data_IF_862519506579
#
_entry.id   IF_862519506579
#
_cell.length_a   1.000
_cell.length_b   1.000
_cell.length_c   1.000
_cell.angle_alpha   90.00
_cell.angle_beta   90.00
_cell.angle_gamma   90.00
#
_symmetry.space_group_name_H-M   'P 1'
#
loop_
_entity.id
_entity.type
_entity.pdbx_description
1 polymer ?
#
# COMPACT_ATOMS: atom_id res chain seq x y z
N UNK A 1 -18.13 -1.74 -9.29
CA UNK A 1 -17.69 -2.04 -7.51
C UNK A 1 -19.12 -1.86 -6.87
N UNK A 2 -19.68 -1.21 -6.26
CA UNK A 2 -20.80 -0.97 -5.61
C UNK A 2 -21.54 -2.05 -5.64
N UNK A 3 -22.18 -2.27 -7.07
CA UNK A 3 -23.25 -3.16 -7.35
C UNK A 3 -22.80 -4.74 -7.13
N UNK A 4 -21.66 -4.68 -7.01
CA UNK A 4 -21.04 -6.42 -6.86
C UNK A 4 -20.75 -6.52 -5.72
N UNK A 5 -20.50 -5.41 -5.11
CA UNK A 5 -20.76 -5.57 -3.02
C UNK A 5 -21.90 -6.00 -2.76
N UNK A 6 -23.10 -5.44 -2.95
CA UNK A 6 -23.98 -5.10 -3.08
C UNK A 6 -24.66 -6.87 -3.47
N UNK A 7 -24.03 -6.87 -4.38
CA UNK A 7 -24.60 -8.73 -5.36
C UNK A 7 -24.15 -9.73 -4.43
N UNK A 8 -23.00 -9.75 -3.36
CA UNK A 8 -22.12 -10.40 -3.23
C UNK A 8 -22.43 -10.43 -1.42
N UNK A 9 -23.59 -10.13 -0.94
CA UNK A 9 -24.24 -10.02 -0.02
C UNK A 9 -22.72 -9.22 1.22
N UNK A 10 -22.37 -7.67 0.39
CA UNK A 10 -21.44 -7.04 1.26
C UNK A 10 -20.48 -7.85 1.55
N UNK A 11 -20.01 -8.26 0.68
CA UNK A 11 -18.58 -9.19 -0.09
C UNK A 11 -18.06 -8.79 -1.02
N UNK A 12 -16.67 -8.71 -1.59
CA UNK A 12 -16.14 -8.43 -2.60
C UNK A 12 -14.28 -9.10 -2.64
N UNK A 13 -14.35 -10.23 -3.03
CA UNK A 13 -13.35 -10.86 -3.15
C UNK A 13 -12.51 -10.38 -4.24
N UNK A 14 -10.73 -9.79 -3.95
CA UNK A 14 -10.43 -8.91 -4.76
C UNK A 14 -9.21 -9.66 -5.25
N UNK A 15 -9.06 -9.02 -6.20
CA UNK A 15 -7.39 -9.95 -6.98
C UNK A 15 -6.04 -8.97 -6.73
N UNK A 16 -5.17 -9.29 -6.51
CA UNK A 16 -4.09 -8.12 -7.13
C UNK A 16 -3.25 -8.53 -7.36
N UNK A 17 -2.49 -7.55 -8.59
CA UNK A 17 -1.19 -7.79 -9.42
C UNK A 17 -0.29 -6.38 -9.41
N UNK A 18 0.77 -7.08 -9.50
CA UNK A 18 2.01 -5.92 -9.55
C UNK A 18 2.38 -5.53 -11.25
N UNK A 19 2.85 -4.13 -11.49
CA UNK A 19 3.32 -4.14 -12.73
C UNK A 19 4.91 -4.47 -12.88
N UNK A 20 5.18 -5.32 -14.05
CA UNK A 20 6.76 -5.58 -13.68
C UNK A 20 6.96 -6.44 -12.95
N UNK A 21 5.93 -7.10 -12.07
CA UNK A 21 6.17 -8.04 -10.59
C UNK A 21 6.66 -7.72 -9.60
N UNK A 22 7.01 -6.29 -9.75
CA UNK A 22 7.62 -5.53 -8.68
C UNK A 22 6.90 -4.51 -8.16
N UNK A 23 7.09 -3.74 -7.19
CA UNK A 23 6.38 -2.82 -6.51
C UNK A 23 4.98 -2.88 -5.62
N UNK A 24 4.22 -1.86 -6.03
CA UNK A 24 2.89 -1.95 -5.38
C UNK A 24 1.69 -3.02 -5.56
N UNK A 25 1.11 -3.30 -5.23
CA UNK A 25 -0.02 -4.71 -5.12
C UNK A 25 -1.07 -3.49 -5.76
N UNK A 26 -2.00 -3.82 -7.18
CA UNK A 26 -3.32 -2.88 -7.18
C UNK A 26 -4.35 -4.26 -7.93
N UNK A 27 -5.46 -3.17 -7.53
CA UNK A 27 -6.53 -4.28 -8.22
C UNK A 27 -7.08 -4.84 -8.85
N UNK A 28 -7.16 -5.91 -9.54
CA UNK A 28 -7.52 -5.93 -10.80
C UNK A 28 -8.84 -5.59 -11.20
N UNK A 29 -9.75 -6.28 -10.58
CA UNK A 29 -11.26 -6.03 -10.85
C UNK A 29 -11.79 -5.02 -10.52
N UNK A 30 -11.18 -3.73 -9.90
CA UNK A 30 -11.56 -3.27 -8.67
C UNK A 30 -11.53 -3.79 -7.42
N UNK A 31 -11.52 -2.69 -6.91
CA UNK A 31 -11.82 -2.94 -4.86
C UNK A 31 -11.81 -1.32 -4.27
N UNK A 32 -11.05 -1.52 -2.62
CA UNK A 32 -11.15 -0.31 -2.42
C UNK A 32 -10.38 0.62 -2.26
N UNK A 33 -9.35 0.03 -2.90
CA UNK A 33 -8.35 0.88 -3.25
C UNK A 33 -9.04 1.89 -4.33
N UNK A 34 -9.57 1.63 -5.28
CA UNK A 34 -10.15 2.60 -6.20
C UNK A 34 -11.32 2.96 -6.00
N UNK A 35 -11.68 2.97 -4.72
CA UNK A 35 -12.48 3.94 -4.44
C UNK A 35 -12.83 5.64 -4.11
N UNK A 36 -13.43 6.32 -4.19
CA UNK A 36 -13.08 7.80 -3.97
C UNK A 36 -12.87 8.15 -2.19
N UNK A 37 -12.42 8.99 -1.72
CA UNK A 37 -12.04 8.99 -0.30
C UNK A 37 -13.52 8.63 0.29
N UNK A 38 -14.19 9.50 0.36
CA UNK A 38 -15.71 9.20 0.75
C UNK A 38 -16.36 8.00 0.61
N UNK A 39 -16.62 7.25 -0.14
CA UNK A 39 -17.08 5.99 -0.05
C UNK A 39 -15.83 4.70 0.49
N UNK A 40 -14.60 5.50 0.27
CA UNK A 40 -13.80 4.47 0.84
C UNK A 40 -13.84 4.43 2.49
N UNK A 41 -14.17 5.69 3.19
CA UNK A 41 -14.23 6.10 4.50
C UNK A 41 -15.25 5.57 4.88
N UNK A 42 -16.45 5.74 3.92
CA UNK A 42 -17.69 5.22 5.08
C UNK A 42 -17.96 3.92 4.33
N UNK A 43 -17.07 2.78 4.13
CA UNK A 43 -17.01 1.64 3.48
C UNK A 43 -16.31 0.79 4.67
N UNK A 44 -15.01 1.65 5.16
CA UNK A 44 -13.73 0.86 6.38
C UNK A 44 -14.73 1.24 7.44
N UNK A 45 -15.04 2.09 7.78
CA UNK A 45 -15.41 2.91 9.44
C UNK A 45 -16.77 1.87 9.91
N UNK A 46 -16.15 1.52 11.29
CA UNK A 46 -16.82 0.62 11.94
C UNK A 46 -16.53 -0.60 11.28
N UNK A 47 -16.45 -0.83 10.46
CA UNK A 47 -16.15 -2.45 9.75
C UNK A 47 -14.81 -3.31 10.03
N UNK A 48 -13.52 -2.38 9.79
CA UNK A 48 -12.14 -2.78 9.97
C UNK A 48 -11.17 -1.60 10.61
N UNK A 49 -10.09 -1.27 10.92
CA UNK A 49 -9.14 -0.72 11.09
C UNK A 49 -8.46 -0.60 9.93
N UNK A 50 -7.92 0.54 9.44
CA UNK A 50 -7.21 1.46 9.06
C UNK A 50 -5.70 1.31 9.32
N UNK A 51 -4.90 0.19 9.43
CA UNK A 51 -3.22 0.33 9.87
C UNK A 51 -3.06 1.24 8.38
N UNK A 52 -2.00 2.42 8.71
CA UNK A 52 -1.18 2.98 7.77
C UNK A 52 -0.09 3.40 8.10
N UNK A 53 1.38 3.18 7.42
CA UNK A 53 2.55 3.20 7.57
C UNK A 53 2.24 4.83 7.56
N UNK A 54 3.10 5.44 9.21
CA UNK A 54 3.63 7.10 9.30
C UNK A 54 4.75 7.51 8.44
N UNK A 55 4.25 8.27 7.28
CA UNK A 55 5.24 9.03 6.15
C UNK A 55 6.07 7.92 5.32
N UNK A 56 5.36 7.03 4.90
CA UNK A 56 5.82 5.67 4.60
C UNK A 56 7.26 6.19 3.54
N UNK A 57 6.91 6.88 2.11
CA UNK A 57 8.23 7.22 1.14
C UNK A 57 9.40 8.04 2.21
N UNK A 58 9.17 8.85 3.09
CA UNK A 58 10.05 9.83 3.69
C UNK A 58 10.65 9.02 4.58
N UNK A 59 10.23 7.95 5.49
CA UNK A 59 10.51 7.02 6.27
C UNK A 59 11.97 5.91 5.46
N UNK A 60 11.42 5.30 4.29
CA UNK A 60 11.95 4.66 3.27
C UNK A 60 13.37 5.19 3.08
N UNK A 61 12.63 6.73 2.62
CA UNK A 61 14.17 6.86 2.04
C UNK A 61 15.27 7.21 2.95
N UNK A 62 14.64 7.53 4.24
CA UNK A 62 15.95 7.63 5.72
C UNK A 62 16.53 6.52 5.53
N UNK A 63 15.68 5.34 5.47
CA UNK A 63 16.09 3.83 5.66
C UNK A 63 17.47 3.53 4.79
N UNK A 64 16.89 3.87 3.57
CA UNK A 64 17.52 3.71 2.13
C UNK A 64 19.62 4.58 2.60
N UNK A 65 19.30 5.82 2.98
CA UNK A 65 20.33 6.59 3.36
C UNK A 65 21.06 6.20 4.34
N UNK A 66 20.87 5.57 5.62
CA UNK A 66 21.53 5.16 6.81
C UNK A 66 21.87 4.25 6.66
N UNK A 67 21.30 3.21 5.71
CA UNK A 67 21.60 2.04 5.72
C UNK A 67 22.51 1.83 4.61
N UNK A 68 22.45 2.38 3.23
CA UNK A 68 23.29 2.16 2.26
C UNK A 68 23.86 3.01 2.18
N UNK A 69 23.93 4.13 2.23
CA UNK A 69 24.62 5.71 1.56
C UNK A 69 24.91 6.45 2.92
N UNK A 70 25.48 5.81 3.80
CA UNK A 70 25.51 6.73 5.14
C UNK A 70 26.95 8.16 5.32
N UNK A 71 26.94 7.86 4.04
CA UNK A 71 27.91 9.64 3.72
C UNK A 71 27.32 10.09 3.06
N UNK A 72 25.93 10.03 3.00
CA UNK A 72 24.57 11.18 2.22
C UNK A 72 24.19 12.17 3.52
N UNK A 73 24.04 13.18 3.05
CA UNK A 73 23.32 14.16 4.48
C UNK A 73 21.80 13.64 4.49
N UNK A 74 21.30 13.66 5.59
CA UNK A 74 19.41 13.45 5.38
C UNK A 74 19.00 14.09 6.60
N UNK A 75 19.83 15.27 7.25
CA UNK A 75 19.34 16.25 7.98
C UNK A 75 17.80 16.18 8.24
N UNK A 76 17.35 17.12 7.10
CA UNK A 76 16.41 17.51 6.55
C UNK A 76 15.11 16.54 6.65
N UNK A 77 15.85 15.67 5.82
CA UNK A 77 14.71 14.24 6.23
C UNK A 77 14.65 13.81 7.60
N UNK A 78 15.61 13.50 8.00
CA UNK A 78 15.43 13.16 9.53
C UNK A 78 14.51 13.82 10.46
N UNK A 79 14.64 15.15 10.00
CA UNK A 79 13.58 16.12 11.09
C UNK A 79 12.21 15.82 10.48
N UNK A 80 12.07 15.77 9.47
CA UNK A 80 10.68 15.99 8.79
C UNK A 80 10.15 14.24 9.17
N UNK A 81 10.44 13.42 9.43
CA UNK A 81 10.50 11.98 9.67
C UNK A 81 10.20 12.00 11.15
N UNK A 82 10.52 12.53 12.02
CA UNK A 82 10.63 12.86 13.33
C UNK A 82 9.98 13.79 14.03
N UNK A 83 9.30 14.74 13.08
CA UNK A 83 8.81 15.67 13.96
C UNK A 83 7.84 16.32 12.70
N UNK A 84 6.75 15.42 11.56
CA UNK A 84 6.26 15.80 10.27
C UNK A 84 5.61 16.92 10.96
N UNK A 85 4.73 17.30 12.08
CA UNK A 85 3.88 17.82 12.39
C UNK A 85 4.20 19.67 12.38
N UNK A 86 5.16 19.81 13.42
CA UNK A 86 6.09 20.80 13.70
C UNK A 86 6.68 21.57 12.16
N UNK A 87 7.41 20.69 11.57
CA UNK A 87 8.40 20.84 10.41
C UNK A 87 7.80 21.41 9.51
N UNK A 88 6.20 20.84 9.43
CA UNK A 88 5.07 21.59 8.33
C UNK A 88 4.91 23.19 8.95
N UNK A 89 4.40 22.95 9.97
CA UNK A 89 3.67 24.45 10.67
C UNK A 89 4.95 25.29 10.88
N UNK A 90 5.91 25.28 10.77
CA UNK A 90 7.11 26.03 11.33
C UNK A 90 7.78 26.35 9.97
N UNK A 91 8.00 26.08 8.83
CA UNK A 91 8.07 26.24 7.42
C UNK A 91 6.92 26.56 7.07
N UNK A 92 5.87 26.36 7.04
CA UNK A 92 4.47 27.26 6.57
C UNK A 92 5.08 26.34 4.95
N UNK A 93 4.75 25.20 5.05
CA UNK A 93 4.71 23.91 3.94
C UNK A 93 3.62 22.87 4.50
N UNK A 94 3.17 22.32 3.90
CA UNK A 94 2.53 21.08 2.99
C UNK A 94 2.67 19.79 2.89
N UNK A 95 1.47 18.66 3.25
CA UNK A 95 2.89 17.25 2.82
C UNK A 95 2.60 17.45 1.55
N UNK A 96 1.83 18.25 0.11
CA UNK A 96 2.50 18.27 -0.68
C UNK A 96 3.32 18.25 -1.78
N UNK A 97 3.77 19.52 -1.08
CA UNK A 97 4.82 20.14 -1.18
C UNK A 97 6.34 19.16 -0.60
N UNK A 98 6.16 18.02 0.26
CA UNK A 98 7.10 16.91 0.38
C UNK A 98 6.94 15.61 -0.81
N UNK A 99 5.88 15.41 -1.12
CA UNK A 99 5.37 14.52 -2.02
C UNK A 99 5.90 14.76 -3.66
N UNK A 100 5.92 16.22 -3.19
CA UNK A 100 6.30 16.66 -4.72
C UNK A 100 8.11 16.72 -4.90
N UNK A 101 8.52 17.26 -3.72
CA UNK A 101 9.62 17.17 -3.31
C UNK A 101 10.69 15.91 -3.68
N UNK A 102 10.09 14.54 -3.18
CA UNK A 102 10.89 13.30 -3.23
C UNK A 102 10.34 12.44 -4.95
N UNK A 103 9.18 13.57 -5.34
CA UNK A 103 8.73 12.52 -6.96
C UNK A 103 9.55 13.71 -8.28
N UNK A 104 10.24 14.69 -8.07
CA UNK A 104 10.89 15.44 -8.68
C UNK A 104 12.19 15.55 -8.96
N UNK A 105 12.93 15.30 -9.90
CA UNK A 105 14.36 15.49 -9.92
C UNK A 105 15.25 16.84 -10.55
N UNK A 106 13.92 17.58 -10.87
CA UNK A 106 14.67 19.05 -11.21
C UNK A 106 14.25 20.08 -10.55
N UNK A 107 15.26 21.23 -10.40
CA UNK A 107 14.90 22.05 -9.58
C UNK A 107 13.33 22.41 -8.87
N UNK A 108 13.32 22.57 -7.50
CA UNK A 108 11.90 22.91 -7.65
C UNK A 108 11.93 24.48 -7.49
N UNK A 109 10.79 24.97 -7.71
CA UNK A 109 10.66 26.83 -8.07
C UNK A 109 9.51 26.53 -6.51
N UNK A 110 10.51 27.10 -5.60
CA UNK A 110 10.19 27.47 -4.12
C UNK A 110 11.00 28.39 -3.98
N UNK A 111 10.90 29.54 -2.65
CA UNK A 111 11.53 30.51 -1.98
C UNK A 111 11.95 30.07 -0.69
N UNK A 112 11.14 28.30 -0.10
CA UNK A 112 11.43 28.05 1.15
C UNK A 112 12.87 27.59 1.23
N UNK A 113 13.55 27.78 2.17
CA UNK A 113 15.09 26.94 2.31
C UNK A 113 14.62 26.12 2.66
N UNK A 114 14.18 25.66 3.80
CA UNK A 114 14.16 24.28 4.35
C UNK A 114 13.85 23.20 3.21
N UNK A 115 12.40 23.49 2.68
CA UNK A 115 11.88 22.97 1.33
C UNK A 115 13.07 22.72 0.09
N UNK A 116 14.22 23.71 0.09
CA UNK A 116 14.89 23.67 -0.95
C UNK A 116 16.00 22.47 -0.46
N UNK A 117 16.82 22.55 0.78
CA UNK A 117 17.46 21.98 1.48
C UNK A 117 17.35 20.55 1.75
N UNK A 118 16.03 20.22 1.92
CA UNK A 118 14.98 18.82 1.83
C UNK A 118 14.97 18.11 0.51
N UNK A 119 14.99 18.92 -0.82
CA UNK A 119 14.63 18.57 -1.71
C UNK A 119 15.84 18.43 -2.36
N UNK A 120 17.42 18.47 -1.83
CA UNK A 120 18.70 18.85 -2.21
C UNK A 120 19.52 17.13 -1.56
N UNK A 121 18.37 16.55 -0.27
CA UNK A 121 19.20 15.62 0.07
C UNK A 121 18.32 14.40 -0.42
N UNK A 122 17.38 14.38 -1.20
CA UNK A 122 16.87 13.99 -1.80
C UNK A 122 16.91 14.01 -3.27
N UNK A 123 17.33 15.11 -4.41
CA UNK A 123 17.59 14.93 -5.21
C UNK A 123 19.98 13.74 -5.63
N UNK A 124 20.32 14.12 -4.60
CA UNK A 124 21.54 13.58 -3.82
C UNK A 124 21.24 11.73 -3.90
N UNK A 125 20.10 11.36 -3.49
CA UNK A 125 20.47 10.23 -3.55
C UNK A 125 19.61 9.51 -4.31
N UNK A 126 18.71 10.56 -5.47
CA UNK A 126 17.99 10.53 -6.72
C UNK A 126 19.15 10.52 -7.80
N UNK A 127 20.06 10.85 -7.71
CA UNK A 127 21.33 10.97 -8.71
C UNK A 127 22.28 9.23 -8.50
N UNK A 128 22.57 9.03 -7.14
CA UNK A 128 23.14 7.77 -6.73
C UNK A 128 22.47 6.81 -7.04
N UNK A 129 21.07 6.73 -6.86
CA UNK A 129 20.31 5.24 -7.59
C UNK A 129 20.10 5.32 -8.82
N UNK A 130 19.82 6.48 -9.82
CA UNK A 130 19.72 6.50 -10.86
C UNK A 130 21.06 5.66 -11.63
N UNK A 131 22.29 6.27 -11.21
CA UNK A 131 23.60 5.67 -11.77
C UNK A 131 24.06 4.14 -11.43
N UNK A 132 23.28 4.09 -10.53
CA UNK A 132 23.45 2.16 -9.89
C UNK A 132 22.44 1.54 -10.22
N UNK A 133 21.15 1.85 -10.66
CA UNK A 133 20.03 1.16 -10.87
C UNK A 133 19.00 1.30 -12.00
N UNK A 134 19.27 2.28 -13.04
CA UNK A 134 19.21 2.73 -14.35
C UNK A 134 18.72 1.73 -14.90
N UNK A 135 19.54 0.72 -15.38
CA UNK A 135 19.51 -0.10 -16.28
C UNK A 135 18.92 -2.09 -15.51
N UNK A 136 18.38 -1.48 -14.33
CA UNK A 136 17.55 -2.33 -13.64
C UNK A 136 16.32 -2.52 -13.96
N UNK A 137 15.77 -1.18 -13.77
CA UNK A 137 14.45 -0.60 -13.85
C UNK A 137 13.87 -0.32 -15.10
N UNK A 138 12.78 -0.81 -15.32
CA UNK A 138 12.41 -0.16 -16.68
C UNK A 138 11.97 1.08 -16.25
N UNK A 139 12.14 2.60 -16.60
CA UNK A 139 11.73 3.97 -16.80
C UNK A 139 11.52 4.72 -18.05
N UNK A 140 9.93 4.74 -17.73
CA UNK A 140 9.43 4.96 -18.65
C UNK A 140 9.26 6.91 -18.96
N UNK A 141 9.59 7.33 -17.98
CA UNK A 141 9.98 8.92 -18.03
C UNK A 141 10.58 9.44 -18.76
N UNK A 142 10.71 10.17 -19.64
CA UNK A 142 11.89 11.04 -20.42
C UNK A 142 11.52 11.96 -20.16
N UNK A 143 11.53 13.06 -19.29
CA UNK A 143 11.42 13.94 -18.25
C UNK A 143 11.50 14.43 -16.97
N UNK A 144 11.20 12.90 -16.57
CA UNK A 144 11.89 12.90 -14.89
C UNK A 144 12.07 11.45 -14.68
N UNK A 145 13.47 11.16 -15.07
CA UNK A 145 13.82 9.23 -15.22
C UNK A 145 14.13 9.26 -13.96
N UNK A 146 15.26 9.85 -13.07
CA UNK A 146 15.95 10.02 -11.57
C UNK A 146 14.37 9.87 -10.43
N UNK A 147 13.71 10.72 -10.61
CA UNK A 147 12.14 11.02 -9.54
C UNK A 147 10.97 9.74 -9.65
N UNK A 148 11.18 8.67 -11.49
CA UNK A 148 10.85 7.80 -11.41
C UNK A 148 11.07 7.01 -11.02
N UNK A 149 12.71 6.52 -11.24
CA UNK A 149 13.37 5.31 -10.49
C UNK A 149 13.62 5.42 -8.83
N UNK A 150 13.76 6.86 -8.44
CA UNK A 150 13.37 6.79 -6.87
C UNK A 150 12.35 5.88 -6.33
N UNK A 151 10.69 6.76 -7.17
CA UNK A 151 9.39 6.25 -6.92
C UNK A 151 9.35 4.74 -6.78
N UNK A 152 9.92 4.06 -7.84
CA UNK A 152 10.04 2.30 -8.39
C UNK A 152 10.86 1.86 -7.18
N UNK A 153 11.92 2.27 -6.57
CA UNK A 153 12.08 2.12 -5.69
C UNK A 153 11.67 1.52 -4.38
N UNK A 154 11.38 2.94 -3.88
CA UNK A 154 10.31 3.11 -2.85
C UNK A 154 9.30 2.05 -2.51
N UNK A 155 8.57 2.30 -3.78
CA UNK A 155 6.79 1.05 -4.41
C UNK A 155 7.40 -0.06 -3.70
N UNK A 156 8.82 -0.75 -4.28
CA UNK A 156 9.24 -1.87 -3.98
C UNK A 156 9.90 -1.99 -2.08
N UNK A 157 10.59 -1.27 -1.78
CA UNK A 157 10.34 -0.94 -0.66
C UNK A 157 9.37 -1.21 0.42
N UNK A 158 8.28 0.24 0.74
CA UNK A 158 7.31 0.07 0.86
C UNK A 158 6.11 -1.23 0.64
N UNK A 159 6.38 -2.34 -0.75
CA UNK A 159 5.43 -3.35 -1.14
C UNK A 159 6.48 -4.62 0.38
N UNK A 160 7.82 -4.54 -0.11
CA UNK A 160 8.05 -5.70 0.99
C UNK A 160 7.89 -5.27 2.31
N UNK A 161 7.65 -3.96 3.25
CA UNK A 161 7.54 -3.50 4.31
C UNK A 161 6.49 -4.03 4.80
N UNK A 162 5.67 -3.76 3.68
CA UNK A 162 3.77 -4.42 3.92
C UNK A 162 3.66 -5.93 3.88
N UNK A 163 4.47 -6.40 2.95
CA UNK A 163 4.27 -7.89 3.28
C UNK A 163 4.79 -8.79 4.53
N UNK A 164 5.97 -8.19 5.21
CA UNK A 164 6.72 -8.21 6.11
C UNK A 164 5.67 -8.15 7.82
N UNK A 165 4.98 -7.41 7.77
CA UNK A 165 3.45 -6.77 8.51
C UNK A 165 2.93 -7.40 7.95
N UNK A 166 2.40 -8.09 7.04
CA UNK A 166 0.99 -9.09 6.76
C UNK A 166 1.44 -10.78 7.31
N UNK A 167 2.30 -10.98 6.59
CA UNK A 167 3.25 -12.40 7.42
C UNK A 167 3.47 -12.31 8.89
N UNK A 168 3.63 -11.60 9.63
CA UNK A 168 3.86 -11.43 10.51
C UNK A 168 2.84 -11.61 11.54
N UNK A 169 1.67 -10.96 10.81
CA UNK A 169 0.09 -10.69 11.48
C UNK A 169 -0.36 -12.10 11.51
N UNK A 170 -0.36 -12.55 10.30
CA UNK A 170 -0.67 -14.15 9.70
C UNK A 170 0.50 -15.07 10.59
N UNK A 171 1.47 -15.37 10.42
CA UNK A 171 2.47 -16.00 11.36
C UNK A 171 1.55 -16.04 13.35
N UNK A 172 1.42 -15.16 13.65
CA UNK A 172 1.09 -14.61 15.15
C UNK A 172 -0.69 -15.34 15.34
N UNK A 173 -1.37 -14.61 14.24
CA UNK A 173 -3.13 -14.37 14.80
C UNK A 173 -3.78 -15.57 13.72
N UNK A 174 -3.17 -15.88 12.53
CA UNK A 174 -3.48 -16.65 11.59
C UNK A 174 -5.04 -16.44 10.52
N UNK A 175 -4.62 -15.17 10.55
CA UNK A 175 -5.68 -13.98 10.03
C UNK A 175 -5.06 -13.27 8.66
N UNK A 176 -5.42 -12.54 7.76
CA UNK A 176 -5.46 -12.31 6.71
C UNK A 176 -5.70 -10.63 6.91
N UNK A 177 -5.37 -9.97 6.10
CA UNK A 177 -5.82 -8.53 6.11
C UNK A 177 -7.14 -8.78 4.94
N UNK A 178 -8.08 -7.66 5.31
CA UNK A 178 -9.61 -7.55 4.40
C UNK A 178 -9.40 -6.98 3.14
N UNK A 179 -8.48 -5.81 3.64
CA UNK A 179 -7.65 -5.48 2.08
C UNK A 179 -6.23 -4.87 2.19
N UNK A 180 -5.87 -4.92 1.45
CA UNK A 180 -4.43 -4.58 1.27
C UNK A 180 -4.73 -2.78 0.49
N UNK A 181 -3.89 -1.92 1.24
CA UNK A 181 -3.97 -0.48 0.64
C UNK A 181 -2.14 -0.66 -0.17
N UNK A 182 -1.50 0.65 -0.83
CA UNK A 182 -0.65 1.19 -1.27
C UNK A 182 0.48 0.85 0.09
N UNK A 183 0.00 1.70 1.41
CA UNK A 183 1.06 2.02 1.88
C UNK A 183 0.13 1.48 3.74
N UNK A 184 -0.45 0.18 3.67
CA UNK A 184 -1.83 0.07 4.43
C UNK A 184 -2.18 -1.44 4.65
N UNK A 185 -3.04 -1.88 5.33
CA UNK A 185 -3.61 -2.55 5.89
C UNK A 185 -4.50 -2.52 6.24
N UNK A 186 -5.81 -2.93 5.95
CA UNK A 186 -7.21 -2.99 6.29
C UNK A 186 -7.73 -4.40 7.68
N UNK A 187 -7.62 -4.37 8.87
CA UNK A 187 -8.15 -5.57 9.93
C UNK A 187 -9.22 -5.34 10.71
N UNK A 188 -9.87 -6.45 10.63
CA UNK A 188 -10.94 -6.51 11.60
C UNK A 188 -10.71 -6.55 12.83
N UNK A 189 -9.31 -7.25 13.58
CA UNK A 189 -9.15 -6.55 14.56
C UNK A 189 -8.40 -5.88 14.63
N UNK A 190 -8.70 -5.30 16.25
CA UNK A 190 -7.67 -3.87 16.98
C UNK A 190 -6.62 -4.88 17.92
N UNK A 191 -5.98 -3.87 18.13
CA UNK A 191 -4.45 -3.85 19.37
C UNK A 191 -3.51 -5.03 18.42
N UNK A 192 -3.10 -4.61 17.20
CA UNK A 192 -1.87 -5.72 16.29
C UNK A 192 -0.91 -4.18 15.87
N UNK A 193 -1.18 -3.12 16.16
CA UNK A 193 -0.51 -1.76 16.38
C UNK A 193 1.03 -2.37 16.82
N UNK A 194 1.18 -2.73 17.86
CA UNK A 194 2.67 -3.10 18.60
C UNK A 194 3.46 -4.42 17.34
N UNK A 195 2.68 -4.71 17.33
CA UNK A 195 3.13 -6.02 16.35
C UNK A 195 3.65 -5.35 14.95
N UNK A 196 2.71 -4.82 14.67
CA UNK A 196 2.99 -3.96 13.14
C UNK A 196 4.26 -3.20 13.32
N UNK A 197 4.01 -2.28 14.42
CA UNK A 197 5.57 -1.59 14.40
C UNK A 197 7.03 -2.45 15.01
N UNK A 198 6.56 -3.36 15.65
CA UNK A 198 7.92 -4.20 16.26
C UNK A 198 8.12 -4.91 15.28
N UNK A 199 7.52 -5.60 14.18
CA UNK A 199 8.20 -6.37 12.92
C UNK A 199 9.32 -5.76 11.80
N UNK A 200 8.64 -4.09 11.34
CA UNK A 200 9.09 -3.25 11.12
C UNK A 200 10.18 -2.58 11.41
N UNK A 201 10.07 -2.49 12.56
CA UNK A 201 11.12 -1.24 13.51
C UNK A 201 12.43 -1.59 12.74
N UNK A 202 13.13 -2.55 12.00
CA UNK A 202 14.18 -2.67 11.27
C UNK A 202 14.45 -1.22 10.35
N UNK A 203 13.16 -1.09 9.55
CA UNK A 203 13.01 -0.21 7.61
C UNK A 203 12.95 1.21 8.61
N UNK A 204 12.66 1.59 9.77
CA UNK A 204 12.52 2.29 10.95
C UNK A 204 11.04 3.30 10.66
N UNK A 205 10.02 2.31 10.08
CA UNK A 205 8.28 2.44 10.29
C UNK A 205 7.47 2.54 11.40
N UNK A 206 6.70 3.14 11.43
CA UNK A 206 6.04 3.31 12.70
C UNK A 206 4.65 3.24 11.64
N UNK A 207 3.45 2.52 12.63
CA UNK A 207 2.17 2.23 11.92
C UNK A 207 1.39 3.45 13.10
N UNK A 208 -0.01 3.89 12.60
CA UNK A 208 -0.95 4.20 12.84
C UNK A 208 -2.27 3.79 12.58
N UNK A 209 -2.96 4.16 13.69
CA UNK A 209 -5.15 3.77 12.97
C UNK A 209 -4.99 4.81 12.60
N UNK A 210 -5.50 4.82 11.00
CA UNK A 210 -6.14 6.31 10.22
C UNK A 210 -7.47 6.52 10.50
N UNK A 211 -7.84 7.50 11.32
CA UNK A 211 -9.18 7.75 11.56
C UNK A 211 -9.69 8.11 9.94
N UNK A 212 -10.81 7.74 9.76
CA UNK A 212 -11.87 8.06 8.68
C UNK A 212 -13.06 9.20 8.91
N UNK A 213 -12.97 10.14 8.61
CA UNK A 213 -13.46 11.82 8.99
C UNK A 213 -14.66 12.41 7.80
N UNK A 214 -14.66 11.91 6.44
CA UNK A 214 -15.17 11.96 5.48
C UNK A 214 -16.19 10.86 4.88
N UNK A 215 -17.17 11.22 5.74
CA UNK A 215 -18.69 10.42 5.74
C UNK A 215 -19.58 10.58 4.48
N UNK A 216 -19.99 9.92 3.89
CA UNK A 216 -21.60 9.81 2.96
C UNK A 216 -22.10 10.17 3.71
N UNK A 217 -22.89 11.63 4.46
CA UNK A 217 -24.23 11.71 4.76
C UNK A 217 -25.37 11.36 3.60
N UNK A 218 -26.07 9.76 3.98
CA UNK A 218 -27.06 8.82 3.59
C UNK A 218 -28.05 9.34 3.80
N UNK A 219 -28.60 10.39 2.78
CA UNK A 219 -30.00 11.22 3.05
C UNK A 219 -30.92 10.13 2.74
N UNK A 220 -32.15 9.94 2.79
CA UNK A 220 -33.26 9.55 3.27
C UNK A 220 -32.93 8.20 2.10
N UNK A 221 -32.80 7.01 2.57
CA UNK A 221 -32.68 5.91 1.32
C UNK A 221 -33.61 5.50 0.59
N UNK A 222 -33.34 6.39 -1.04
CA UNK A 222 -34.30 5.70 -2.01
C UNK A 222 -34.75 4.62 -2.04
N UNK A 223 -36.11 4.17 -1.69
CA UNK A 223 -36.54 2.89 -2.10
C UNK A 223 -35.73 2.45 -3.09
N UNK A 224 -35.17 1.82 -2.69
CA UNK A 224 -34.17 0.48 -3.76
C UNK A 224 -35.53 -0.46 -4.64
N UNK A 225 -35.84 -0.37 -5.60
CA UNK A 225 -36.44 -1.58 -6.07
C UNK A 225 -36.91 -2.56 -6.01
N UNK A 226 -37.46 -3.32 -4.85
CA UNK A 226 -37.44 -5.05 -4.90
C UNK A 226 -36.99 -5.53 -6.46
N UNK A 227 -35.67 -6.26 -6.53
CA UNK A 227 -35.08 -6.67 -7.24
C UNK A 227 -35.63 -8.43 -6.75
N UNK A 228 -36.25 -8.37 -8.08
CA UNK A 228 -36.86 -9.91 -8.40
C UNK A 228 -35.82 -10.93 -8.62
N UNK A 229 -35.48 -11.29 -7.98
CA UNK A 229 -33.97 -12.77 -7.98
C UNK A 229 -34.94 -13.89 -9.40
N UNK A 230 -34.49 -13.74 -10.16
CA UNK A 230 -35.01 -15.14 -10.76
C UNK A 230 -33.66 -16.42 -10.56
N UNK A 231 -34.17 -17.68 -10.00
CA UNK A 231 -33.81 -18.87 -9.46
C UNK A 231 -32.66 -19.35 -10.94
N UNK A 232 -32.33 -18.88 -11.95
CA UNK A 232 -31.59 -18.93 -13.00
C UNK A 232 -29.91 -19.32 -12.86
N UNK A 233 -29.73 -18.56 -11.44
CA UNK A 233 -28.39 -18.06 -10.95
C UNK A 233 -27.13 -18.98 -9.89
N UNK A 234 -28.05 -20.24 -9.40
CA UNK A 234 -27.70 -21.46 -8.53
C UNK A 234 -26.84 -22.48 -9.42
N UNK A 235 -26.41 -22.82 -10.57
CA UNK A 235 -26.28 -23.82 -11.55
C UNK A 235 -24.79 -22.78 -11.68
N UNK A 236 -24.48 -21.61 -11.47
CA UNK A 236 -23.17 -21.54 -11.63
C UNK A 236 -22.13 -21.05 -10.80
N UNK A 237 -23.01 -20.75 -9.76
CA UNK A 237 -22.73 -20.59 -8.38
C UNK A 237 -21.10 -22.06 -7.91
N UNK A 238 -22.03 -22.99 -8.54
CA UNK A 238 -21.15 -24.42 -7.65
C UNK A 238 -19.97 -25.06 -8.92
N UNK A 239 -19.68 -24.19 -9.74
CA UNK A 239 -18.69 -24.26 -10.53
C UNK A 239 -17.94 -23.43 -10.30
N UNK A 240 -18.13 -22.27 -10.37
CA UNK A 240 -17.49 -20.71 -9.46
C UNK A 240 -16.21 -21.06 -8.56
N UNK A 241 -17.61 -21.52 -7.57
CA UNK A 241 -16.60 -22.09 -5.82
C UNK A 241 -15.68 -22.97 -6.11
N UNK A 242 -15.68 -23.91 -6.56
CA UNK A 242 -14.35 -24.98 -6.58
C UNK A 242 -13.25 -24.14 -7.34
N UNK A 243 -13.29 -23.55 -8.68
CA UNK A 243 -12.64 -22.98 -9.20
C UNK A 243 -11.42 -21.83 -8.48
N UNK A 244 -12.25 -20.83 -7.57
CA UNK A 244 -11.88 -19.68 -7.15
C UNK A 244 -11.47 -20.17 -5.90
N UNK A 245 -11.90 -20.99 -4.89
CA UNK A 245 -11.47 -21.45 -3.75
C UNK A 245 -9.69 -21.94 -3.93
N UNK A 246 -9.12 -23.03 -4.90
CA UNK A 246 -7.98 -23.19 -5.45
C UNK A 246 -7.61 -21.94 -5.82
N UNK A 247 -8.24 -21.08 -6.40
CA UNK A 247 -6.98 -19.73 -6.90
C UNK A 247 -7.06 -18.30 -5.98
N UNK A 248 -7.68 -18.24 -5.16
CA UNK A 248 -7.71 -17.52 -4.12
C UNK A 248 -7.34 -17.47 -2.55
N UNK A 249 -6.69 -18.77 -2.34
CA UNK A 249 -6.01 -18.73 -1.18
C UNK A 249 -4.76 -17.78 -1.26
N UNK A 250 -4.91 -16.83 -0.39
CA UNK A 250 -3.85 -15.77 -0.61
C UNK A 250 -2.67 -15.94 -0.08
N UNK A 251 -2.39 -17.80 0.24
CA UNK A 251 -0.93 -18.07 -0.29
C UNK A 251 -0.35 -18.41 -1.36
N UNK A 252 -1.90 -18.77 -2.05
CA UNK A 252 -1.47 -19.22 -3.21
C UNK A 252 -1.04 -18.36 -4.36
N UNK A 253 -1.87 -17.10 -4.40
CA UNK A 253 -1.71 -16.16 -4.84
C UNK A 253 -0.15 -15.25 -4.45
N UNK A 254 0.27 -15.54 -3.66
CA UNK A 254 1.27 -14.80 -3.25
C UNK A 254 2.48 -16.08 -3.04
N UNK A 255 2.26 -16.92 -3.38
CA UNK A 255 3.93 -18.00 -4.41
C UNK A 255 3.38 -17.40 -5.58
N UNK A 256 2.74 -17.39 -6.21
CA UNK A 256 2.58 -16.75 -7.62
C UNK A 256 3.36 -15.77 -7.55
N UNK A 257 3.10 -14.34 -7.16
CA UNK A 257 3.37 -13.04 -6.66
C UNK A 257 4.60 -13.17 -6.80
N UNK A 258 5.67 -13.97 -6.00
CA UNK A 258 6.76 -14.43 -5.50
C UNK A 258 7.87 -14.75 -6.44
N UNK A 259 7.07 -15.92 -7.46
CA UNK A 259 8.25 -16.87 -8.25
C UNK A 259 8.31 -17.86 -7.11
N UNK A 260 7.26 -18.14 -6.16
CA UNK A 260 8.03 -19.51 -4.67
C UNK A 260 7.38 -20.13 -5.50
N UNK A 261 7.76 -21.34 -6.52
CA UNK A 261 7.56 -22.56 -6.87
C UNK A 261 7.56 -23.50 -5.93
N UNK A 262 8.37 -23.82 -5.11
CA UNK A 262 8.50 -24.85 -3.75
C UNK A 262 7.50 -24.57 -2.93
N UNK A 263 6.93 -23.23 -2.36
CA UNK A 263 5.93 -22.81 -1.23
C UNK A 263 4.42 -23.34 -2.52
N UNK A 264 4.49 -23.09 -3.40
CA UNK A 264 3.50 -23.71 -4.11
C UNK A 264 2.94 -24.94 -4.18
N UNK A 265 3.91 -25.66 -4.59
CA UNK A 265 4.11 -26.88 -4.56
C UNK A 265 3.89 -27.83 -2.96
N UNK A 266 4.34 -27.13 -2.12
CA UNK A 266 3.57 -27.41 -0.92
C UNK A 266 2.10 -27.54 -0.44
N UNK A 267 2.47 -26.26 -0.89
CA UNK A 267 0.46 -25.65 -0.76
C UNK A 267 -0.21 -26.50 -1.54
N UNK A 268 -0.07 -26.92 -3.24
CA UNK A 268 -1.05 -27.48 -3.71
C UNK A 268 -0.88 -28.97 -3.06
N UNK A 269 -0.29 -29.39 -2.47
CA UNK A 269 -0.20 -31.10 -2.50
C UNK A 269 -0.91 -30.80 -0.62
N UNK A 270 -0.88 -29.77 0.02
CA UNK A 270 -1.92 -29.56 1.36
C UNK A 270 -3.27 -29.63 1.08
N UNK A 271 -3.67 -29.05 -0.27
CA UNK A 271 -4.88 -28.55 -0.35
C UNK A 271 -5.51 -30.07 -1.36
N UNK A 272 -4.41 -30.83 -1.93
CA UNK A 272 -5.17 -32.00 -2.50
C UNK A 272 -5.42 -33.47 -1.57
N UNK A 273 -4.90 -33.22 -0.47
CA UNK A 273 -5.23 -33.77 1.09
C UNK A 273 -6.62 -33.35 2.51
N UNK A 274 -7.54 -32.74 1.54
CA UNK A 274 -8.53 -31.73 2.16
C UNK A 274 -9.97 -32.36 1.24
#
# INVERSE_FOLDING_TARGET
>A
ILKKYIQNNYSLNVNYRQNDNVGRRFTLDGGIQNLQNRLKSSLVDNICYDYDMVNAHPSIVLYIIKNYFKNLPCNYIAQYVNDRKNVLVNNNIDKFDILKSINVSHKLKSDNPWLLSFHQEITNLQNILYEKLKDKFVINSKTNPKGSLLNKVLCVLENHILHTAESHIYEKYNIYPDSLMFDGLHYKINNIIDDLNSCTKIYGINWDIKKHSLKIEIGESPILPQIKYEDSYLGVKEKFEKTYFLLLSPKVLFCRLYNDNDGLKKMMSYYQNI
#
